data_IF_517806162069
#
_entry.id   IF_517806162069
#
_cell.length_a   1.000
_cell.length_b   1.000
_cell.length_c   1.000
_cell.angle_alpha   90.00
_cell.angle_beta   90.00
_cell.angle_gamma   90.00
#
_symmetry.space_group_name_H-M   'P 1'
#
loop_
_entity.id
_entity.type
_entity.pdbx_description
1 polymer ?
#
# COMPACT_ATOMS: atom_id res chain seq x y z
N UNK A 1 56.59 -41.27 -9.59
CA UNK A 1 56.60 -40.62 -7.98
C UNK A 1 55.30 -40.34 -7.33
N UNK A 2 54.47 -41.00 -6.82
CA UNK A 2 53.94 -42.10 -5.72
C UNK A 2 54.09 -41.17 -4.34
N UNK A 3 53.04 -41.65 -3.82
CA UNK A 3 52.52 -41.15 -2.47
C UNK A 3 52.04 -39.54 -1.74
N UNK A 4 51.16 -39.43 -1.14
CA UNK A 4 50.33 -40.62 -0.41
C UNK A 4 48.87 -39.94 0.16
N UNK A 5 47.93 -40.77 0.40
CA UNK A 5 46.76 -40.44 1.45
C UNK A 5 47.67 -40.33 2.73
N UNK A 6 46.63 -38.98 3.38
CA UNK A 6 46.31 -38.92 5.01
C UNK A 6 44.81 -38.42 4.93
N UNK A 7 43.99 -39.59 5.50
CA UNK A 7 42.70 -39.30 6.22
C UNK A 7 43.02 -39.52 7.90
N UNK A 8 42.43 -38.25 8.56
CA UNK A 8 42.05 -37.97 9.54
C UNK A 8 40.86 -38.04 10.21
N UNK A 9 40.25 -38.75 10.77
CA UNK A 9 39.06 -39.05 11.21
C UNK A 9 39.25 -38.50 13.14
N UNK A 10 38.19 -38.03 13.56
CA UNK A 10 37.86 -37.60 14.87
C UNK A 10 37.27 -37.86 15.28
N UNK A 11 37.04 -38.48 16.36
CA UNK A 11 36.02 -39.25 17.11
C UNK A 11 35.27 -38.21 17.70
N UNK A 12 33.57 -38.22 18.26
CA UNK A 12 32.74 -37.90 18.86
C UNK A 12 33.09 -37.94 20.45
N UNK A 13 32.95 -37.41 21.19
CA UNK A 13 32.53 -38.18 22.98
C UNK A 13 31.07 -38.02 23.49
N UNK A 14 30.95 -39.84 23.60
CA UNK A 14 29.17 -40.16 24.12
C UNK A 14 29.06 -39.13 25.65
N UNK A 15 28.15 -38.94 25.68
CA UNK A 15 27.57 -39.61 26.79
C UNK A 15 27.54 -38.30 28.25
N UNK A 16 25.94 -37.90 28.25
CA UNK A 16 25.37 -37.88 29.74
C UNK A 16 24.25 -37.75 29.88
N UNK A 17 23.87 -38.92 30.98
CA UNK A 17 22.76 -39.40 31.29
C UNK A 17 21.75 -38.32 32.38
N UNK A 18 21.13 -37.80 32.57
CA UNK A 18 20.81 -37.28 34.07
C UNK A 18 19.17 -37.57 33.65
N UNK A 19 18.30 -38.54 34.02
CA UNK A 19 18.37 -38.41 35.37
C UNK A 19 16.40 -38.22 35.80
N UNK A 20 15.94 -39.25 35.45
CA UNK A 20 14.42 -39.22 35.98
C UNK A 20 13.78 -38.79 37.42
N UNK A 21 12.58 -37.52 37.86
CA UNK A 21 12.23 -37.47 39.10
C UNK A 21 10.79 -37.43 38.82
N UNK A 22 9.83 -37.87 39.78
CA UNK A 22 8.69 -38.84 39.78
C UNK A 22 7.66 -37.60 39.92
N UNK A 23 6.55 -37.71 39.25
CA UNK A 23 5.02 -37.56 39.50
C UNK A 23 4.41 -36.42 40.23
N UNK A 24 3.47 -35.62 39.45
CA UNK A 24 2.86 -35.34 39.89
C UNK A 24 1.31 -35.71 39.37
N UNK A 25 0.27 -36.35 39.57
CA UNK A 25 -1.23 -37.02 39.28
C UNK A 25 -1.78 -35.29 39.20
N UNK A 26 -2.14 -34.32 38.13
CA UNK A 26 -3.41 -33.40 38.20
C UNK A 26 -4.35 -34.62 38.05
N UNK A 27 -5.05 -34.46 39.07
CA UNK A 27 -7.10 -35.07 38.69
C UNK A 27 -8.00 -33.91 37.77
N UNK A 28 -9.01 -34.43 36.82
CA UNK A 28 -9.63 -33.50 36.55
C UNK A 28 -11.23 -33.74 37.57
N UNK A 29 -10.89 -31.54 38.02
CA UNK A 29 -12.69 -31.51 38.90
C UNK A 29 -13.28 -31.45 37.54
N UNK A 30 -14.34 -31.90 37.81
CA UNK A 30 -16.01 -32.01 36.86
C UNK A 30 -16.49 -30.91 38.45
N UNK A 31 -17.03 -29.40 37.73
CA UNK A 31 -17.69 -28.58 38.39
C UNK A 31 -18.94 -28.76 37.02
N UNK A 32 -20.09 -29.56 37.93
CA UNK A 32 -21.23 -29.27 37.60
C UNK A 32 -21.70 -27.69 37.53
N UNK A 33 -22.16 -27.18 36.52
CA UNK A 33 -23.46 -25.86 36.73
C UNK A 33 -24.57 -26.69 35.93
N UNK A 34 -25.52 -26.30 36.72
CA UNK A 34 -27.02 -26.44 36.21
C UNK A 34 -27.60 -25.59 35.45
N UNK A 35 -28.30 -26.50 34.98
CA UNK A 35 -29.72 -25.38 33.66
C UNK A 35 -30.55 -24.45 34.43
N UNK A 36 -30.02 -23.51 33.57
CA UNK A 36 -31.52 -22.25 33.63
C UNK A 36 -32.28 -22.16 32.19
N UNK A 37 -33.41 -22.77 32.37
CA UNK A 37 -34.14 -22.20 31.00
C UNK A 37 -33.83 -21.22 29.89
N UNK A 38 -34.31 -22.09 28.56
CA UNK A 38 -34.28 -20.86 27.95
C UNK A 38 -34.91 -20.00 27.49
N UNK A 39 -34.79 -18.87 27.06
CA UNK A 39 -35.45 -17.72 26.07
C UNK A 39 -35.43 -17.97 24.57
N UNK A 40 -36.51 -17.51 23.79
CA UNK A 40 -36.28 -18.05 22.26
C UNK A 40 -35.18 -17.73 21.36
N UNK A 41 -34.51 -18.61 20.34
CA UNK A 41 -33.84 -18.38 19.51
C UNK A 41 -34.56 -16.91 18.36
N UNK A 42 -33.68 -16.06 18.11
CA UNK A 42 -33.75 -15.40 16.77
C UNK A 42 -32.83 -16.32 15.67
N UNK A 43 -33.30 -16.88 15.17
CA UNK A 43 -32.99 -17.71 14.04
C UNK A 43 -32.48 -16.22 12.96
N UNK A 44 -31.42 -16.00 12.81
CA UNK A 44 -30.94 -15.18 12.09
C UNK A 44 -30.70 -16.65 10.71
N UNK A 45 -31.68 -16.09 9.47
CA UNK A 45 -32.03 -16.67 8.19
C UNK A 45 -30.81 -15.57 7.45
N UNK A 46 -29.80 -17.26 7.25
CA UNK A 46 -28.55 -17.35 6.36
C UNK A 46 -29.04 -17.05 5.05
N UNK A 47 -29.06 -15.22 4.47
CA UNK A 47 -28.75 -15.16 3.15
C UNK A 47 -27.74 -16.03 2.23
N UNK A 48 -28.19 -17.25 1.84
CA UNK A 48 -27.03 -17.73 1.09
C UNK A 48 -27.49 -16.78 -0.87
N UNK A 49 -26.62 -15.95 -0.97
CA UNK A 49 -27.02 -14.90 -2.01
C UNK A 49 -26.22 -16.43 -2.81
N UNK A 50 -27.58 -16.41 -3.63
CA UNK A 50 -27.23 -17.18 -4.85
C UNK A 50 -26.65 -16.80 -6.22
N UNK A 51 -24.92 -17.04 -5.97
CA UNK A 51 -24.25 -16.58 -7.17
C UNK A 51 -24.59 -17.28 -8.40
N UNK A 52 -25.65 -17.11 -9.12
CA UNK A 52 -26.10 -17.78 -10.44
C UNK A 52 -24.57 -17.30 -11.29
N UNK A 53 -23.24 -18.62 -11.21
CA UNK A 53 -22.36 -18.18 -12.39
C UNK A 53 -22.93 -19.27 -13.56
N UNK A 54 -22.90 -18.68 -14.66
CA UNK A 54 -22.90 -19.16 -16.21
C UNK A 54 -21.41 -19.70 -16.42
N UNK A 55 -21.10 -21.49 -16.15
CA UNK A 55 -20.15 -21.78 -16.50
C UNK A 55 -20.42 -22.42 -17.89
N UNK A 56 -19.68 -22.00 -18.75
CA UNK A 56 -19.33 -22.17 -20.21
C UNK A 56 -18.92 -23.32 -20.45
N UNK A 57 -19.13 -24.75 -20.49
CA UNK A 57 -17.73 -25.36 -20.52
C UNK A 57 -17.69 -25.33 -22.33
N UNK A 58 -16.09 -25.62 -22.68
CA UNK A 58 -16.48 -25.26 -24.04
C UNK A 58 -16.48 -27.10 -25.12
N UNK A 59 -17.53 -26.96 -25.65
CA UNK A 59 -17.94 -27.67 -26.73
C UNK A 59 -18.25 -26.48 -28.22
N UNK A 60 -17.74 -27.10 -29.25
CA UNK A 60 -17.12 -26.53 -30.73
C UNK A 60 -18.65 -26.39 -31.37
N UNK A 61 -19.14 -25.21 -31.27
CA UNK A 61 -20.25 -24.34 -32.62
C UNK A 61 -20.71 -24.28 -32.14
N UNK A 62 -22.19 -23.54 -33.13
CA UNK A 62 -23.25 -22.46 -32.98
C UNK A 62 -24.27 -22.72 -31.63
N UNK A 63 -23.81 -23.17 -31.04
CA UNK A 63 -24.98 -23.56 -29.99
C UNK A 63 -24.12 -22.79 -28.84
N UNK A 64 -23.25 -22.08 -28.47
CA UNK A 64 -23.04 -21.27 -27.90
C UNK A 64 -23.43 -19.72 -27.90
N UNK A 65 -23.39 -19.50 -28.85
CA UNK A 65 -23.89 -17.74 -28.96
C UNK A 65 -25.45 -18.11 -28.04
N UNK A 66 -26.24 -19.26 -28.94
CA UNK A 66 -27.96 -19.66 -28.01
C UNK A 66 -27.95 -19.79 -26.55
N UNK A 67 -27.16 -20.30 -26.18
CA UNK A 67 -26.69 -20.74 -24.42
C UNK A 67 -26.26 -19.45 -24.03
N UNK A 68 -25.74 -18.41 -24.64
CA UNK A 68 -24.64 -17.16 -23.83
C UNK A 68 -26.01 -16.05 -23.43
N UNK A 69 -26.90 -16.35 -24.32
CA UNK A 69 -27.87 -15.22 -24.57
C UNK A 69 -29.10 -15.88 -23.42
N UNK A 70 -29.22 -17.13 -23.42
CA UNK A 70 -30.57 -17.58 -22.47
C UNK A 70 -29.77 -17.32 -21.43
N UNK A 71 -28.70 -17.79 -20.66
CA UNK A 71 -28.29 -17.29 -19.54
C UNK A 71 -27.95 -15.85 -19.19
N UNK A 72 -27.94 -15.02 -19.67
CA UNK A 72 -27.87 -13.58 -19.26
C UNK A 72 -29.55 -13.21 -19.46
N UNK A 73 -30.24 -14.08 -20.18
CA UNK A 73 -31.75 -13.62 -20.11
C UNK A 73 -32.47 -14.31 -18.17
N UNK A 74 -31.43 -14.99 -17.87
CA UNK A 74 -31.64 -16.07 -17.07
C UNK A 74 -31.30 -15.21 -15.79
N UNK A 75 -30.11 -14.84 -15.43
CA UNK A 75 -29.61 -13.51 -15.22
C UNK A 75 -30.56 -12.11 -14.73
N UNK A 76 -30.78 -11.84 -15.57
CA UNK A 76 -31.66 -10.61 -15.61
C UNK A 76 -33.04 -10.63 -14.70
N UNK A 77 -33.65 -12.22 -14.98
CA UNK A 77 -34.65 -12.49 -14.21
C UNK A 77 -34.77 -12.98 -13.18
N UNK A 78 -33.59 -13.21 -12.42
CA UNK A 78 -33.15 -13.30 -11.34
C UNK A 78 -33.05 -11.90 -10.46
N UNK A 79 -32.26 -11.05 -11.00
CA UNK A 79 -32.04 -9.17 -10.66
C UNK A 79 -33.99 -9.51 -10.40
N UNK A 80 -34.28 -8.93 -11.50
CA UNK A 80 -35.93 -9.11 -11.27
C UNK A 80 -36.17 -9.08 -10.17
N UNK A 81 -36.37 -10.90 -9.86
CA UNK A 81 -37.23 -10.99 -8.99
C UNK A 81 -36.98 -10.85 -7.23
N UNK A 82 -35.29 -10.31 -7.78
CA UNK A 82 -34.57 -10.10 -6.38
C UNK A 82 -35.34 -8.43 -5.84
N UNK A 83 -35.02 -7.59 -7.24
CA UNK A 83 -35.59 -6.23 -6.74
C UNK A 83 -37.18 -5.93 -6.67
N UNK A 84 -37.82 -7.32 -7.12
CA UNK A 84 -39.65 -7.35 -6.64
C UNK A 84 -39.41 -7.39 -4.77
N UNK A 85 -38.76 -8.68 -4.52
CA UNK A 85 -39.43 -9.10 -2.98
C UNK A 85 -38.60 -8.32 -2.79
N UNK A 86 -37.35 -7.33 -2.71
CA UNK A 86 -36.97 -6.17 -1.60
C UNK A 86 -38.10 -5.38 -1.43
N UNK A 87 -38.97 -4.53 -2.61
CA UNK A 87 -39.44 -3.87 -2.39
C UNK A 87 -41.12 -4.03 -1.82
N UNK A 88 -41.11 -5.31 -2.02
CA UNK A 88 -42.33 -5.98 -0.71
C UNK A 88 -42.01 -6.27 0.24
N UNK A 89 -40.72 -6.37 1.27
CA UNK A 89 -40.71 -6.06 2.07
C UNK A 89 -40.35 -5.00 2.82
N UNK A 90 -40.11 -4.13 2.07
CA UNK A 90 -40.04 -2.90 2.46
C UNK A 90 -41.50 -1.89 2.29
N UNK A 91 -42.31 -2.36 1.82
CA UNK A 91 -43.71 -2.00 1.91
C UNK A 91 -45.14 -2.78 3.35
N UNK A 92 -43.98 -3.61 3.79
CA UNK A 92 -44.91 -4.24 5.17
C UNK A 92 -44.12 -4.05 6.80
N UNK A 93 -43.68 -2.72 6.84
CA UNK A 93 -43.66 -2.52 8.01
C UNK A 93 -43.38 -1.26 8.13
N UNK A 94 -45.15 -0.87 8.14
CA UNK A 94 -45.61 0.08 9.49
C UNK A 94 -45.67 -0.21 10.65
N UNK A 95 -44.88 0.29 11.45
CA UNK A 95 -45.27 0.38 12.82
C UNK A 95 -46.26 1.20 13.56
N UNK A 96 -46.69 0.75 14.56
CA UNK A 96 -47.84 1.51 15.19
C UNK A 96 -47.03 1.41 16.39
N UNK A 97 -46.99 3.28 16.72
CA UNK A 97 -46.60 3.77 17.73
C UNK A 97 -47.70 3.77 18.42
N UNK A 98 -47.75 3.42 19.94
CA UNK A 98 -48.59 4.15 21.10
C UNK A 98 -48.76 5.23 21.73
N UNK A 99 -49.13 5.84 21.68
CA UNK A 99 -49.66 7.12 22.45
C UNK A 99 -50.02 7.39 23.66
N UNK A 100 -49.06 7.40 24.33
CA UNK A 100 -49.83 8.39 25.74
C UNK A 100 -48.95 9.40 25.98
N UNK A 101 -49.86 10.52 26.90
CA UNK A 101 -49.39 11.87 26.80
C UNK A 101 -48.68 12.52 28.11
N UNK A 102 -47.59 12.85 28.48
CA UNK A 102 -47.33 13.91 29.97
C UNK A 102 -46.72 14.98 29.67
N UNK A 103 -47.63 16.16 30.21
CA UNK A 103 -47.99 17.69 30.30
C UNK A 103 -46.52 18.36 30.44
N UNK A 104 -46.62 19.70 29.26
CA UNK A 104 -45.72 20.57 29.68
C UNK A 104 -45.42 21.60 31.12
N UNK A 105 -44.63 21.80 31.12
CA UNK A 105 -44.46 23.38 31.38
C UNK A 105 -43.66 24.23 30.51
N UNK A 106 -44.13 25.09 29.70
CA UNK A 106 -43.51 26.42 29.67
C UNK A 106 -42.39 26.79 30.02
N UNK A 107 -41.66 27.62 29.52
CA UNK A 107 -40.34 28.22 29.91
C UNK A 107 -40.10 29.29 28.60
N UNK A 108 -39.77 30.47 28.24
CA UNK A 108 -40.04 31.51 27.66
C UNK A 108 -38.74 31.51 27.10
N UNK A 109 -38.34 31.89 25.74
CA UNK A 109 -37.12 32.04 24.89
C UNK A 109 -37.19 33.54 24.53
N UNK A 110 -36.27 34.50 24.63
CA UNK A 110 -35.78 35.39 24.42
C UNK A 110 -35.27 35.75 23.04
N UNK A 111 -35.08 36.92 22.00
CA UNK A 111 -34.78 36.72 21.00
C UNK A 111 -33.39 37.27 20.70
N UNK A 112 -32.56 36.69 19.81
CA UNK A 112 -31.29 36.61 19.64
C UNK A 112 -31.10 38.26 18.64
N UNK A 113 -30.02 38.71 18.87
CA UNK A 113 -29.69 40.23 18.31
C UNK A 113 -29.05 39.81 16.99
N UNK A 114 -29.19 40.44 15.81
CA UNK A 114 -28.74 40.61 14.63
C UNK A 114 -27.39 41.03 14.32
N UNK A 115 -26.36 40.90 13.86
CA UNK A 115 -25.27 42.09 13.83
C UNK A 115 -24.99 42.37 12.34
N UNK A 116 -25.14 43.56 12.50
CA UNK A 116 -25.00 44.13 10.51
C UNK A 116 -23.79 44.80 11.55
N UNK A 117 -22.67 45.28 10.86
CA UNK A 117 -21.80 46.14 10.46
C UNK A 117 -20.83 45.77 9.46
N UNK A 118 -20.48 46.50 8.50
CA UNK A 118 -19.90 46.75 7.08
C UNK A 118 -18.93 47.37 7.81
N UNK A 119 -17.67 46.36 7.41
CA UNK A 119 -16.32 46.75 7.53
C UNK A 119 -15.55 47.45 5.80
N UNK A 120 -15.49 48.35 6.38
CA UNK A 120 -14.62 49.27 5.18
C UNK A 120 -13.13 48.71 4.45
N UNK A 121 -13.09 48.91 3.08
CA UNK A 121 -11.93 48.24 2.74
C UNK A 121 -10.55 49.44 3.17
N UNK A 122 -9.42 48.90 3.49
CA UNK A 122 -8.55 49.89 3.64
C UNK A 122 -7.44 50.16 2.83
N UNK A 123 -7.02 50.99 2.33
CA UNK A 123 -5.86 51.32 1.11
C UNK A 123 -4.62 51.15 0.34
N UNK A 124 -5.01 50.38 -0.59
CA UNK A 124 -3.64 50.38 -1.15
C UNK A 124 -2.53 50.84 -1.35
N UNK A 125 -1.51 50.32 -1.00
CA UNK A 125 -0.52 51.45 -0.98
C UNK A 125 0.46 51.54 -2.41
N UNK A 126 0.57 52.77 -3.10
CA UNK A 126 1.01 53.28 -4.27
C UNK A 126 3.07 53.33 -4.34
N UNK A 127 2.77 53.04 -5.85
CA UNK A 127 3.36 53.43 -6.74
C UNK A 127 4.85 54.04 -6.16
N UNK A 128 5.94 53.10 -5.89
CA UNK A 128 7.12 54.78 -6.48
C UNK A 128 8.51 54.03 -6.59
N UNK A 129 8.94 54.32 -7.95
CA UNK A 129 10.09 54.78 -8.39
C UNK A 129 11.44 53.54 -8.58
N UNK A 130 11.29 54.17 -10.33
CA UNK A 130 12.61 53.49 -10.67
C UNK A 130 13.93 53.77 -10.35
N UNK A 131 14.87 53.34 -10.34
CA UNK A 131 16.16 53.84 -10.28
C UNK A 131 16.85 54.13 -11.61
N UNK A 132 17.52 55.60 -11.80
CA UNK A 132 17.93 55.54 -13.32
C UNK A 132 19.36 55.40 -13.72
N UNK A 133 20.04 55.62 -14.40
CA UNK A 133 21.37 54.42 -15.39
C UNK A 133 22.38 54.88 -14.63
N UNK A 134 23.12 53.90 -15.54
CA UNK A 134 24.58 54.16 -15.16
C UNK A 134 25.39 54.62 -16.17
N UNK A 135 26.25 55.27 -15.82
CA UNK A 135 27.14 55.59 -16.98
C UNK A 135 28.39 54.89 -17.43
N UNK A 136 28.17 54.96 -18.73
CA UNK A 136 29.63 54.17 -19.65
C UNK A 136 30.80 54.77 -19.38
N UNK A 137 31.97 54.02 -19.00
CA UNK A 137 33.60 54.12 -19.53
C UNK A 137 33.48 53.54 -20.10
N UNK A 138 34.11 53.78 -21.33
CA UNK A 138 34.94 53.29 -22.25
C UNK A 138 36.63 53.06 -21.85
N UNK A 139 37.33 52.26 -21.53
CA UNK A 139 38.86 52.41 -21.69
C UNK A 139 39.15 51.00 -22.51
N UNK A 140 40.07 51.69 -23.91
CA UNK A 140 40.59 50.54 -24.34
C UNK A 140 41.51 50.85 -23.97
N UNK A 141 41.88 49.38 -23.68
CA UNK A 141 43.27 48.63 -23.27
C UNK A 141 44.26 47.80 -24.60
N UNK A 142 44.97 47.86 -25.70
CA UNK A 142 45.77 47.50 -25.90
C UNK A 142 46.44 46.16 -25.72
N UNK A 143 46.50 45.03 -27.04
CA UNK A 143 46.78 43.54 -26.28
C UNK A 143 47.95 43.51 -25.95
N UNK A 144 48.55 42.70 -25.02
CA UNK A 144 49.95 42.48 -24.23
C UNK A 144 50.04 40.85 -25.36
N UNK A 145 51.33 40.20 -25.34
CA UNK A 145 51.10 38.81 -26.12
C UNK A 145 50.97 37.83 -25.22
N UNK A 146 50.71 36.86 -25.83
CA UNK A 146 50.23 35.61 -25.53
C UNK A 146 51.61 34.95 -24.89
N UNK A 147 51.02 34.61 -23.64
CA UNK A 147 51.49 33.52 -22.64
C UNK A 147 50.55 32.36 -22.89
N UNK A 148 51.29 31.16 -23.76
CA UNK A 148 50.55 29.66 -23.71
C UNK A 148 50.38 29.65 -22.46
N UNK A 149 49.21 29.56 -21.75
CA UNK A 149 48.42 28.95 -20.23
C UNK A 149 48.49 27.39 -20.94
N UNK A 150 49.27 26.64 -19.73
CA UNK A 150 49.45 24.93 -19.57
C UNK A 150 48.14 24.80 -19.47
N UNK A 151 47.48 23.58 -19.70
CA UNK A 151 45.86 22.93 -19.27
C UNK A 151 45.47 23.01 -17.95
N UNK A 152 44.72 23.91 -17.66
CA UNK A 152 43.70 23.67 -15.97
C UNK A 152 43.46 21.78 -16.19
N UNK A 153 44.11 21.90 -15.06
CA UNK A 153 43.01 20.35 -14.74
C UNK A 153 41.83 20.27 -14.68
N UNK A 154 41.03 19.46 -15.80
CA UNK A 154 39.50 19.20 -15.74
C UNK A 154 39.08 19.18 -14.65
N UNK A 155 37.92 19.73 -13.61
CA UNK A 155 37.44 19.72 -12.61
C UNK A 155 37.39 17.69 -12.15
N UNK A 156 37.94 17.60 -11.53
CA UNK A 156 37.53 15.92 -10.75
C UNK A 156 36.12 15.69 -11.55
N UNK A 157 35.29 14.56 -11.82
CA UNK A 157 34.06 14.07 -11.84
C UNK A 157 33.77 13.76 -10.58
N UNK A 158 33.30 14.50 -10.08
CA UNK A 158 32.64 14.39 -8.50
C UNK A 158 31.63 13.20 -8.73
N UNK A 159 32.02 12.12 -8.64
CA UNK A 159 31.49 10.76 -8.92
C UNK A 159 30.29 10.28 -7.89
N UNK A 160 29.02 11.09 -8.30
CA UNK A 160 28.46 10.55 -7.83
C UNK A 160 27.76 9.15 -6.79
N UNK A 161 27.85 8.93 -5.69
CA UNK A 161 27.97 7.86 -4.95
C UNK A 161 27.31 6.83 -5.60
N UNK A 162 27.62 6.05 -6.02
CA UNK A 162 26.21 4.40 -6.32
C UNK A 162 25.04 4.72 -5.29
N UNK A 163 23.78 4.63 -6.12
CA UNK A 163 22.58 4.36 -5.19
C UNK A 163 23.03 3.33 -4.23
N UNK A 164 22.79 3.55 -3.49
CA UNK A 164 22.66 2.19 -2.03
C UNK A 164 21.09 1.28 -2.21
N UNK A 165 21.32 0.15 -2.60
CA UNK A 165 20.26 -0.90 -2.39
C UNK A 165 19.36 -0.65 -0.90
N UNK A 166 18.41 -0.38 -0.86
CA UNK A 166 18.09 -0.53 0.73
C UNK A 166 17.23 -2.06 1.14
N UNK A 167 17.83 -2.56 2.47
CA UNK A 167 17.67 -3.23 2.77
C UNK A 167 17.42 -3.09 4.49
N UNK A 168 17.67 -4.47 4.89
CA UNK A 168 16.46 -4.71 6.55
C UNK A 168 18.16 -3.58 7.66
N UNK A 169 19.24 -3.42 6.99
CA UNK A 169 20.02 -2.78 7.58
C UNK A 169 20.12 -1.16 7.34
N UNK A 170 19.54 -1.19 6.09
CA UNK A 170 19.95 1.02 5.92
C UNK A 170 17.84 1.52 5.83
N UNK A 171 16.99 0.57 5.85
CA UNK A 171 15.47 0.95 5.95
C UNK A 171 15.12 0.74 7.33
N UNK A 172 13.96 1.11 7.65
CA UNK A 172 13.45 0.80 9.08
C UNK A 172 13.78 2.12 9.94
N UNK A 173 13.35 1.35 11.32
CA UNK A 173 14.04 2.42 12.42
C UNK A 173 15.33 1.87 12.49
N UNK A 174 15.95 2.94 13.01
CA UNK A 174 17.65 3.02 12.72
C UNK A 174 17.90 2.42 14.09
N UNK A 175 19.18 1.82 13.62
CA UNK A 175 19.68 0.80 15.02
C UNK A 175 19.89 1.97 16.42
N UNK A 176 19.15 2.00 17.87
CA UNK A 176 19.53 2.37 18.76
C UNK A 176 18.68 3.23 19.27
N UNK A 177 17.63 3.59 18.21
CA UNK A 177 16.60 4.56 18.39
C UNK A 177 15.57 3.84 19.95
N UNK A 178 15.83 4.70 20.73
CA UNK A 178 14.67 4.27 21.77
C UNK A 178 13.58 4.96 21.62
N UNK A 179 12.84 3.51 21.56
CA UNK A 179 11.14 3.68 21.30
C UNK A 179 10.13 3.44 22.43
N UNK A 180 8.96 4.12 22.61
CA UNK A 180 8.06 4.37 23.37
C UNK A 180 6.91 3.60 23.06
N UNK A 181 6.39 2.55 24.19
CA UNK A 181 4.83 2.00 23.86
C UNK A 181 3.96 2.67 23.80
N UNK A 182 3.25 2.50 22.57
CA UNK A 182 1.86 2.65 22.28
C UNK A 182 0.80 1.86 22.72
N UNK A 183 0.01 1.39 23.35
CA UNK A 183 -0.89 0.79 22.88
C UNK A 183 -2.21 1.24 22.66
N UNK A 184 -2.54 0.05 21.63
CA UNK A 184 -3.95 0.31 20.95
C UNK A 184 -3.73 1.21 19.97
N UNK A 185 -4.59 1.55 18.74
CA UNK A 185 -4.82 2.35 17.71
C UNK A 185 -5.18 3.83 18.27
N UNK A 186 -4.03 4.30 16.84
CA UNK A 186 -3.38 5.83 16.96
C UNK A 186 -4.40 6.70 15.52
N UNK A 187 -5.40 7.43 16.00
CA UNK A 187 -5.79 8.29 15.57
C UNK A 187 -5.65 9.69 15.17
N UNK A 188 -4.61 9.71 14.69
CA UNK A 188 -3.91 11.63 14.02
C UNK A 188 -4.94 12.36 13.42
N UNK A 189 -5.48 13.71 14.10
CA UNK A 189 -6.50 14.96 13.67
C UNK A 189 -6.35 15.89 13.85
N UNK A 190 -5.08 16.08 14.66
CA UNK A 190 -4.34 17.80 14.41
C UNK A 190 -3.31 17.45 13.23
N UNK A 191 -3.64 18.68 12.45
CA UNK A 191 -2.23 18.96 11.21
C UNK A 191 -1.10 19.37 12.21
N UNK A 192 0.05 18.97 11.12
CA UNK A 192 1.17 18.84 11.29
C UNK A 192 1.79 18.06 12.79
N UNK A 193 1.29 17.19 13.36
CA UNK A 193 1.10 16.29 14.26
C UNK A 193 2.53 15.34 14.04
N UNK A 194 3.68 15.52 15.08
CA UNK A 194 4.84 14.65 15.07
C UNK A 194 5.21 13.21 15.62
N UNK A 195 4.57 12.18 15.11
CA UNK A 195 4.54 11.07 15.87
C UNK A 195 6.45 10.30 15.38
N UNK A 196 7.12 10.34 16.81
CA UNK A 196 8.53 10.24 16.55
C UNK A 196 8.86 8.76 17.72
N UNK A 197 9.64 7.87 17.78
CA UNK A 197 10.50 6.79 18.45
C UNK A 197 8.80 6.24 18.87
N UNK A 198 8.18 5.59 18.54
CA UNK A 198 6.85 5.18 19.10
C UNK A 198 7.48 3.48 18.85
N UNK A 199 7.03 2.39 19.08
CA UNK A 199 6.28 1.02 19.12
C UNK A 199 4.86 1.09 19.18
N UNK A 200 4.30 1.17 18.24
CA UNK A 200 2.81 1.54 17.82
C UNK A 200 1.96 0.58 18.03
N UNK A 201 1.38 -0.81 19.07
CA UNK A 201 0.79 -2.32 19.01
C UNK A 201 -1.05 -1.85 18.96
N UNK A 202 -1.31 -1.35 17.61
CA UNK A 202 -2.30 -1.00 17.31
C UNK A 202 -2.41 -0.51 15.59
N UNK A 203 -3.25 0.08 15.29
CA UNK A 203 -3.92 0.57 14.03
C UNK A 203 -3.38 1.98 13.73
N UNK A 204 -2.96 2.52 12.81
CA UNK A 204 -2.61 4.15 12.61
C UNK A 204 -3.72 4.94 11.57
N UNK A 205 -4.30 5.65 11.89
CA UNK A 205 -5.12 6.70 10.84
C UNK A 205 -4.98 8.00 11.13
N UNK A 206 -4.51 8.32 10.19
CA UNK A 206 -3.79 9.48 9.57
C UNK A 206 -5.31 10.27 8.65
N UNK A 207 -5.60 11.18 9.47
CA UNK A 207 -6.83 12.48 9.24
C UNK A 207 -6.39 13.50 9.55
N UNK A 208 -5.34 14.05 9.52
CA UNK A 208 -5.47 15.39 9.28
C UNK A 208 -4.02 15.71 8.09
N UNK A 209 -3.46 17.19 7.95
CA UNK A 209 -2.39 17.15 6.93
C UNK A 209 -0.84 17.70 7.46
N UNK A 210 -0.17 17.40 6.86
CA UNK A 210 1.11 17.51 7.27
C UNK A 210 1.65 16.83 8.56
N UNK A 211 1.05 15.51 8.97
CA UNK A 211 1.54 14.55 9.51
C UNK A 211 2.98 13.72 9.14
N UNK A 212 3.53 13.68 10.04
CA UNK A 212 5.04 12.93 10.32
C UNK A 212 5.28 11.97 10.99
N UNK A 213 5.18 10.96 10.49
CA UNK A 213 5.68 9.57 11.41
C UNK A 213 6.85 9.07 11.36
N UNK A 214 7.75 8.67 12.22
CA UNK A 214 9.50 8.56 12.26
C UNK A 214 9.94 7.86 13.18
N UNK A 215 10.98 7.18 12.77
CA UNK A 215 11.79 6.36 13.65
C UNK A 215 10.44 5.80 14.57
N UNK A 216 9.24 4.95 13.58
CA UNK A 216 8.71 4.38 14.70
C UNK A 216 8.52 2.29 13.79
N UNK A 217 7.56 1.88 14.93
CA UNK A 217 7.29 0.40 14.32
C UNK A 217 5.70 0.62 14.40
N UNK A 218 5.04 0.27 13.21
CA UNK A 218 3.60 -0.12 13.58
C UNK A 218 3.31 -1.66 13.19
N UNK A 219 2.81 -2.02 14.56
CA UNK A 219 2.45 -3.63 14.70
C UNK A 219 1.25 -3.87 14.67
N UNK A 220 -0.02 -3.11 14.30
CA UNK A 220 -1.15 -3.63 14.19
C UNK A 220 -1.92 -4.10 15.78
N UNK A 221 -3.19 -4.15 15.96
CA UNK A 221 -3.46 -5.06 17.18
C UNK A 221 -4.02 -6.11 17.51
N UNK A 222 -5.19 -6.59 17.89
CA UNK A 222 -5.64 -7.91 17.57
C UNK A 222 -6.02 -8.35 15.98
N UNK A 223 -5.84 -9.54 16.00
CA UNK A 223 -6.06 -10.67 14.09
C UNK A 223 -7.17 -9.60 14.23
N UNK A 224 -6.57 -9.14 12.38
CA UNK A 224 -8.32 -8.70 11.60
C UNK A 224 -8.72 -9.74 11.20
N UNK A 225 -10.62 -9.37 11.30
CA UNK A 225 -11.78 -10.42 10.47
C UNK A 225 -12.24 -9.65 9.49
N UNK A 226 -11.68 -8.23 9.02
CA UNK A 226 -11.82 -7.53 7.83
C UNK A 226 -10.83 -6.60 7.50
N UNK A 227 -10.79 -6.15 6.05
CA UNK A 227 -9.92 -5.55 5.72
C UNK A 227 -9.51 -4.56 6.30
N UNK A 228 -8.08 -4.06 6.29
CA UNK A 228 -7.55 -2.79 7.01
C UNK A 228 -6.02 -2.78 6.68
N UNK A 229 -5.72 -1.11 7.11
CA UNK A 229 -4.27 -1.46 6.84
C UNK A 229 -3.43 -1.12 8.38
N UNK A 230 -2.00 -1.42 8.22
CA UNK A 230 -1.42 -1.22 9.70
C UNK A 230 -1.25 0.30 9.94
N UNK A 231 -0.96 1.47 8.66
CA UNK A 231 -0.87 2.38 8.53
C UNK A 231 -2.20 3.19 7.46
N UNK A 232 -3.38 4.13 7.70
CA UNK A 232 -4.28 4.76 6.26
C UNK A 232 -4.28 6.06 6.31
N UNK A 233 -3.83 6.55 5.52
CA UNK A 233 -4.12 7.91 4.83
C UNK A 233 -5.12 7.85 4.01
N UNK A 234 -6.68 7.34 4.02
CA UNK A 234 -7.21 7.74 3.61
C UNK A 234 -8.26 8.57 3.75
N UNK A 235 -8.30 9.65 4.65
CA UNK A 235 -9.36 10.65 4.81
C UNK A 235 -8.94 12.17 3.84
N UNK A 236 -10.09 12.66 3.64
CA UNK A 236 -9.86 14.00 2.49
C UNK A 236 -8.40 14.95 3.00
N UNK A 237 -8.86 14.77 4.39
CA UNK A 237 -7.92 15.79 5.00
C UNK A 237 -6.24 15.24 5.32
N UNK A 238 -5.81 14.10 4.85
CA UNK A 238 -4.47 13.34 5.36
C UNK A 238 -3.59 13.89 4.10
N UNK A 239 -3.30 14.98 3.46
CA UNK A 239 -2.39 14.98 2.54
C UNK A 239 -1.32 15.87 2.90
N UNK A 240 0.29 15.44 2.12
CA UNK A 240 1.04 15.84 2.56
C UNK A 240 1.70 15.41 3.72
N UNK A 241 1.28 13.55 4.13
CA UNK A 241 1.89 13.05 4.90
C UNK A 241 3.75 13.17 4.53
N UNK A 242 4.41 12.63 5.95
CA UNK A 242 5.91 11.87 5.57
C UNK A 242 5.54 10.66 6.79
N UNK A 243 5.92 9.83 6.06
CA UNK A 243 6.22 7.86 7.10
C UNK A 243 7.68 8.02 6.62
N UNK A 244 8.91 8.07 7.42
CA UNK A 244 9.85 8.07 7.32
C UNK A 244 10.92 7.17 8.38
N UNK A 245 11.50 5.99 7.91
CA UNK A 245 12.42 5.30 8.72
C UNK A 245 11.30 4.79 9.60
N UNK A 246 10.62 4.16 9.29
CA UNK A 246 9.61 3.14 10.11
C UNK A 246 9.87 1.82 9.75
N UNK A 247 9.23 0.76 10.40
CA UNK A 247 8.82 -0.41 10.39
C UNK A 247 7.43 -0.45 10.39
N UNK A 248 6.62 -1.68 9.25
CA UNK A 248 5.78 -1.61 9.12
C UNK A 248 5.19 -3.23 9.14
N UNK A 249 5.16 -4.09 10.35
CA UNK A 249 5.05 -5.49 10.53
C UNK A 249 4.27 -5.89 11.44
N UNK A 250 3.08 -6.66 11.24
CA UNK A 250 2.04 -7.08 12.01
C UNK A 250 2.35 -8.24 13.02
N UNK A 251 2.26 -8.27 14.26
CA UNK A 251 2.12 -8.89 14.99
C UNK A 251 1.27 -10.03 15.33
N UNK A 252 0.01 -9.61 14.68
CA UNK A 252 -1.11 -10.94 14.14
C UNK A 252 -1.41 -11.18 12.42
N UNK A 253 -0.11 -11.54 11.38
CA UNK A 253 -0.58 -11.54 10.47
C UNK A 253 -1.73 -12.61 10.25
N UNK A 254 -2.98 -11.51 9.15
CA UNK A 254 -4.45 -12.55 8.65
C UNK A 254 -4.50 -12.24 7.06
N UNK A 255 -5.27 -12.45 6.44
CA UNK A 255 -5.83 -12.39 5.36
C UNK A 255 -6.57 -10.75 5.01
N UNK A 256 -6.35 -10.09 6.04
CA UNK A 256 -7.43 -9.22 6.11
C UNK A 256 -6.44 -7.38 6.43
N UNK A 257 -5.05 -8.14 6.71
CA UNK A 257 -3.68 -6.84 6.94
C UNK A 257 -3.10 -6.79 5.66
N UNK A 258 -2.89 -5.46 5.42
CA UNK A 258 -2.62 -4.34 4.71
C UNK A 258 -1.58 -3.62 5.01
N UNK A 259 -0.02 -3.16 4.79
CA UNK A 259 0.32 -2.64 5.28
C UNK A 259 0.23 -0.98 5.47
N UNK A 260 0.24 -0.22 3.65
CA UNK A 260 0.07 1.40 4.23
C UNK A 260 -1.29 1.12 3.26
N UNK A 261 -2.51 2.27 3.61
CA UNK A 261 -3.75 2.92 2.55
C UNK A 261 -3.24 4.10 2.14
N UNK A 262 -2.63 4.69 0.80
CA UNK A 262 -2.41 5.80 0.32
C UNK A 262 -3.51 6.21 -0.57
N UNK A 263 -4.27 7.08 0.06
CA UNK A 263 -5.32 8.07 -0.47
C UNK A 263 -5.29 9.28 -1.13
N UNK A 264 -4.49 9.96 0.01
CA UNK A 264 -3.92 11.46 -0.46
C UNK A 264 -2.09 11.57 -0.62
N UNK A 265 -2.02 12.88 -0.85
CA UNK A 265 -0.46 13.20 -1.33
C UNK A 265 0.74 12.58 -0.10
N UNK A 266 1.67 12.12 -0.20
CA UNK A 266 2.17 11.81 0.91
C UNK A 266 4.03 11.34 0.35
N UNK A 267 4.93 11.11 0.82
CA UNK A 267 6.14 10.55 1.28
C UNK A 267 6.02 9.33 1.94
N UNK A 268 6.63 8.24 1.51
CA UNK A 268 7.15 7.39 2.23
C UNK A 268 8.06 6.69 2.28
N UNK A 269 9.42 7.19 3.01
CA UNK A 269 10.93 6.73 2.73
C UNK A 269 11.59 6.15 3.46
N UNK A 270 12.68 5.05 3.34
CA UNK A 270 13.32 4.51 3.97
C UNK A 270 12.52 3.52 4.94
N UNK A 271 11.50 3.18 4.47
CA UNK A 271 10.50 2.02 5.43
C UNK A 271 10.61 0.79 4.94
N UNK A 272 11.00 0.02 6.21
CA UNK A 272 10.63 -1.51 6.10
C UNK A 272 9.15 -2.11 6.19
N UNK A 273 9.40 -2.46 5.31
CA UNK A 273 7.54 -3.21 5.52
C UNK A 273 7.43 -4.84 4.95
N UNK A 274 7.00 -5.33 6.26
CA UNK A 274 6.71 -7.00 5.62
C UNK A 274 5.55 -7.82 6.38
N UNK A 275 4.95 -8.78 6.25
CA UNK A 275 4.59 -9.85 6.88
C UNK A 275 2.92 -9.47 6.66
N UNK A 276 2.78 -8.91 5.53
CA UNK A 276 1.26 -8.25 5.48
C UNK A 276 0.92 -8.66 3.88
N UNK A 277 -0.68 -8.80 3.22
CA UNK A 277 -0.69 -9.22 2.06
C UNK A 277 -0.53 -8.16 1.15
N UNK A 278 -1.12 -6.92 1.41
CA UNK A 278 -0.69 -6.33 0.14
C UNK A 278 0.46 -4.64 1.22
N UNK A 279 2.10 -4.55 0.67
CA UNK A 279 2.68 -3.76 1.06
C UNK A 279 1.91 -2.33 1.43
N UNK A 280 2.08 -1.33 0.21
CA UNK A 280 1.22 -0.16 0.27
C UNK A 280 0.40 -0.25 -1.14
N UNK A 281 -0.88 0.04 -0.94
CA UNK A 281 -1.93 0.32 -1.63
C UNK A 281 -2.13 1.72 -2.08
N UNK A 282 -1.85 1.94 -3.50
CA UNK A 282 -2.72 3.33 -3.89
C UNK A 282 -3.42 3.90 -4.04
N UNK A 283 -4.35 4.90 -3.48
CA UNK A 283 -5.30 5.09 -4.48
C UNK A 283 -5.71 6.75 -4.59
N UNK A 284 -4.57 7.40 -4.58
CA UNK A 284 -5.04 9.14 -4.61
C UNK A 284 -3.30 9.43 -5.37
N UNK A 285 -3.64 10.65 -5.22
CA UNK A 285 -2.27 11.31 -6.72
C UNK A 285 -1.37 11.67 -5.80
N UNK A 286 0.25 12.29 -5.75
CA UNK A 286 0.77 12.45 -5.44
C UNK A 286 1.36 11.45 -4.33
N UNK A 287 1.41 10.45 -4.47
CA UNK A 287 2.22 9.67 -3.83
C UNK A 287 3.45 9.17 -4.18
N UNK A 288 4.63 9.37 -2.91
CA UNK A 288 5.95 9.15 -3.62
C UNK A 288 6.32 8.17 -2.58
N UNK A 289 6.82 6.78 -3.09
CA UNK A 289 7.47 5.45 -2.27
C UNK A 289 8.67 6.04 -2.91
N UNK A 290 10.00 5.95 -1.69
CA UNK A 290 11.42 6.14 -2.16
C UNK A 290 12.48 5.46 -0.95
N UNK A 291 13.13 4.74 -1.84
CA UNK A 291 14.29 4.12 -1.17
C UNK A 291 14.05 3.44 0.00
N UNK A 292 12.74 2.71 -0.26
CA UNK A 292 12.41 1.65 1.16
C UNK A 292 12.82 0.11 0.64
N UNK A 293 12.46 -0.62 1.46
CA UNK A 293 12.60 -2.42 1.24
C UNK A 293 11.17 -2.79 1.87
N UNK A 294 10.29 -3.50 1.14
CA UNK A 294 9.43 -4.07 0.94
C UNK A 294 9.61 -5.38 0.57
N UNK A 295 9.08 -6.57 1.48
CA UNK A 295 9.33 -7.60 1.28
C UNK A 295 8.94 -8.63 1.72
N UNK A 296 9.14 -10.01 2.18
CA UNK A 296 8.27 -10.81 3.10
C UNK A 296 6.79 -10.76 3.31
N UNK A 297 6.08 -11.02 2.03
CA UNK A 297 4.65 -11.12 2.01
C UNK A 297 3.86 -11.54 2.19
N UNK A 298 3.29 -11.56 3.13
CA UNK A 298 1.98 -12.94 3.75
C UNK A 298 1.07 -13.54 2.43
N UNK A 299 1.53 -14.32 1.74
CA UNK A 299 0.91 -15.83 1.22
C UNK A 299 -0.60 -16.35 1.58
N UNK A 300 -1.69 -16.46 1.52
CA UNK A 300 -2.92 -17.74 1.71
C UNK A 300 -3.36 -17.89 0.51
N UNK A 301 -3.04 -19.25 0.54
CA UNK A 301 -3.41 -20.42 -0.86
C UNK A 301 -5.10 -20.52 -0.38
N UNK A 302 -6.00 -20.02 0.85
CA UNK A 302 -7.17 -19.82 0.89
C UNK A 302 -7.27 -18.40 1.37
N UNK A 303 -7.37 -17.84 1.26
CA UNK A 303 -8.19 -16.19 0.92
C UNK A 303 -9.06 -15.98 0.95
N UNK A 304 -10.63 -15.41 2.15
CA UNK A 304 -11.76 -15.46 2.13
C UNK A 304 -11.63 -13.91 1.00
N UNK A 305 -10.93 -12.90 0.66
CA UNK A 305 -11.02 -11.75 -0.01
C UNK A 305 -11.28 -12.47 -1.56
N UNK A 306 -10.57 -13.30 -1.99
CA UNK A 306 -10.82 -14.00 -3.17
C UNK A 306 -11.05 -15.46 -3.26
N UNK A 307 -12.68 -15.37 -2.39
CA UNK A 307 -13.43 -16.57 -2.63
C UNK A 307 -13.05 -18.07 -1.92
N UNK A 308 -11.84 -17.76 -1.59
CA UNK A 308 -10.95 -19.05 -0.85
C UNK A 308 -9.51 -19.63 -1.45
N UNK A 309 -9.88 -18.62 -2.87
CA UNK A 309 -8.91 -18.53 -3.64
C UNK A 309 -7.22 -18.32 -3.12
N UNK A 310 -6.10 -18.34 -3.99
CA UNK A 310 -4.75 -18.10 -2.94
C UNK A 310 -5.04 -15.93 -3.21
N UNK A 311 -4.48 -15.73 -2.46
CA UNK A 311 -4.05 -13.79 -2.21
C UNK A 311 -3.65 -13.23 -3.40
N UNK A 312 -3.83 -12.02 -3.61
CA UNK A 312 -3.21 -11.47 -4.78
C UNK A 312 -2.58 -10.77 -4.00
N UNK A 313 -1.05 -10.73 -3.47
CA UNK A 313 -0.25 -10.07 -2.44
C UNK A 313 0.48 -9.55 -3.92
N UNK A 314 0.71 -8.15 -3.21
CA UNK A 314 1.56 -7.03 -3.96
C UNK A 314 2.02 -5.90 -3.58
N UNK A 315 3.53 -5.77 -3.41
CA UNK A 315 4.51 -5.26 -2.79
C UNK A 315 4.05 -3.92 -2.76
N UNK A 316 3.65 -3.35 -3.97
CA UNK A 316 2.68 -2.07 -4.37
C UNK A 316 1.41 -2.25 -4.97
N UNK A 317 0.50 -1.79 -4.89
CA UNK A 317 -0.79 -1.60 -5.76
C UNK A 317 -1.07 -0.01 -6.21
N UNK A 318 -1.54 0.23 -7.17
CA UNK A 318 -1.19 1.30 -7.52
C UNK A 318 -3.08 1.15 -8.27
N UNK A 319 -4.41 1.32 -7.65
CA UNK A 319 -5.50 1.22 -8.08
C UNK A 319 -5.91 2.59 -8.64
N UNK A 320 -5.36 3.77 -8.44
CA UNK A 320 -5.59 5.13 -9.10
C UNK A 320 -4.42 5.66 -8.66
N UNK A 321 -4.92 6.98 -9.17
CA UNK A 321 -4.03 8.45 -8.55
C UNK A 321 -3.14 9.29 -9.79
N UNK A 322 -2.55 10.44 -10.08
CA UNK A 322 -1.61 10.89 -10.99
C UNK A 322 -0.62 11.67 -9.99
N UNK A 323 0.58 11.51 -10.56
CA UNK A 323 1.56 12.05 -10.17
C UNK A 323 2.20 10.79 -8.99
N UNK A 324 1.97 9.61 -9.19
CA UNK A 324 2.68 8.88 -8.67
C UNK A 324 4.14 8.18 -8.52
N UNK A 325 5.26 7.98 -7.36
CA UNK A 325 6.31 7.62 -7.73
C UNK A 325 6.90 6.88 -7.06
N UNK A 326 7.19 6.12 -7.89
CA UNK A 326 7.69 4.50 -7.11
C UNK A 326 9.33 4.48 -7.88
N UNK A 327 10.55 4.99 -6.49
CA UNK A 327 11.88 5.03 -6.86
C UNK A 327 12.92 5.01 -6.03
N UNK A 328 14.05 4.20 -6.68
CA UNK A 328 14.77 3.87 -5.65
C UNK A 328 14.73 2.75 -4.50
N UNK A 329 13.87 1.79 -4.72
CA UNK A 329 13.01 0.90 -3.53
C UNK A 329 13.62 -0.64 -3.79
N UNK A 330 13.67 -1.42 -3.08
CA UNK A 330 13.94 -2.67 -2.84
C UNK A 330 12.58 -3.55 -3.10
N UNK A 331 11.92 -4.14 -3.55
CA UNK A 331 10.80 -4.86 -4.01
C UNK A 331 10.56 -6.03 -3.71
N UNK A 332 10.31 -7.13 -3.10
CA UNK A 332 10.76 -8.51 -3.05
C UNK A 332 9.56 -9.36 -2.45
N UNK A 333 9.79 -10.59 -2.52
CA UNK A 333 8.88 -11.40 -2.14
C UNK A 333 7.31 -11.62 -2.19
N UNK A 334 6.58 -10.64 -2.93
CA UNK A 334 5.20 -10.91 -3.23
C UNK A 334 4.69 -11.69 -4.40
N UNK A 335 3.84 -12.63 -4.32
CA UNK A 335 3.52 -13.68 -5.02
C UNK A 335 3.00 -13.13 -6.15
N UNK A 336 2.04 -12.43 -5.98
CA UNK A 336 0.97 -11.76 -7.17
C UNK A 336 1.86 -10.88 -8.36
N UNK A 337 2.98 -9.50 -7.77
CA UNK A 337 3.34 -8.53 -8.45
C UNK A 337 3.99 -7.90 -7.56
N UNK A 338 5.42 -7.43 -7.63
CA UNK A 338 6.20 -6.55 -7.04
C UNK A 338 5.53 -5.13 -7.06
N UNK A 339 5.30 -4.48 -8.41
CA UNK A 339 4.31 -3.96 -8.90
C UNK A 339 2.81 -3.81 -9.57
N UNK A 340 1.71 -3.97 -8.90
CA UNK A 340 0.48 -3.97 -10.14
C UNK A 340 -0.31 -2.86 -10.10
N UNK A 341 -0.43 -2.44 -11.38
CA UNK A 341 -1.25 -1.17 -11.61
C UNK A 341 -2.84 -2.13 -11.95
N UNK A 342 -3.99 -1.98 -11.61
CA UNK A 342 -5.47 -2.00 -11.73
C UNK A 342 -5.97 -1.38 -12.33
N UNK A 343 -5.78 0.32 -11.67
CA UNK A 343 -7.00 1.59 -11.93
C UNK A 343 -8.48 0.96 -10.96
N UNK A 344 -8.64 -0.29 -10.13
CA UNK A 344 -9.68 -0.54 -10.11
C UNK A 344 -10.60 0.62 -9.62
N UNK A 345 -9.76 1.87 -8.74
CA UNK A 345 -10.53 3.09 -8.07
C UNK A 345 -10.24 4.28 -8.72
N UNK A 346 -9.88 4.09 -9.82
CA UNK A 346 -9.63 5.24 -10.72
C UNK A 346 -8.77 5.46 -11.37
N UNK A 347 -8.92 6.81 -12.52
CA UNK A 347 -7.89 6.61 -13.28
C UNK A 347 -6.33 6.56 -13.18
N UNK A 348 -5.02 6.29 -13.64
CA UNK A 348 -3.87 6.43 -13.01
C UNK A 348 -3.18 6.71 -14.53
N UNK A 349 -2.30 7.93 -14.11
CA UNK A 349 -1.42 8.90 -14.67
C UNK A 349 0.01 9.54 -14.17
N UNK A 350 0.55 9.41 -15.51
CA UNK A 350 2.25 10.21 -14.96
C UNK A 350 2.51 9.40 -13.28
N UNK A 351 2.74 7.91 -13.44
CA UNK A 351 3.47 6.77 -13.10
C UNK A 351 4.74 6.69 -13.28
N UNK A 352 5.29 6.90 -12.24
CA UNK A 352 6.95 6.51 -12.29
C UNK A 352 7.42 5.60 -11.58
N UNK A 353 7.91 4.50 -11.91
CA UNK A 353 8.59 3.54 -11.44
C UNK A 353 10.36 3.51 -11.91
N UNK A 354 10.34 3.92 -11.36
CA UNK A 354 12.63 4.26 -11.63
C UNK A 354 13.56 3.76 -10.51
N UNK A 355 14.76 3.24 -11.34
CA UNK A 355 15.67 3.22 -10.35
C UNK A 355 15.30 1.96 -9.31
N UNK A 356 14.61 0.86 -9.45
CA UNK A 356 14.41 0.27 -8.24
C UNK A 356 15.21 -1.29 -8.25
N UNK A 357 15.36 -1.66 -7.34
CA UNK A 357 15.54 -3.28 -7.53
C UNK A 357 14.36 -4.02 -6.94
N UNK A 358 14.05 -4.85 -8.32
CA UNK A 358 12.66 -5.65 -7.95
C UNK A 358 12.84 -7.06 -8.51
N UNK A 359 12.43 -7.98 -7.53
CA UNK A 359 12.21 -9.64 -7.93
C UNK A 359 10.73 -10.21 -7.51
N UNK A 360 10.64 -11.09 -7.71
CA UNK A 360 9.06 -11.96 -7.19
C UNK A 360 8.03 -11.60 -8.63
N UNK A 361 7.07 -11.95 -7.76
CA UNK A 361 6.02 -11.71 -8.66
C UNK A 361 5.58 -12.66 -9.80
N UNK A 362 4.25 -13.08 -9.78
CA UNK A 362 3.94 -13.71 -11.74
C UNK A 362 5.28 -12.78 -12.86
N UNK A 363 4.45 -11.48 -12.93
CA UNK A 363 5.46 -10.47 -13.36
C UNK A 363 5.80 -10.18 -12.27
N UNK A 364 7.24 -9.31 -12.35
CA UNK A 364 7.33 -8.18 -11.38
C UNK A 364 6.49 -6.76 -11.23
N UNK A 365 6.64 -6.07 -12.33
CA UNK A 365 5.97 -5.41 -12.80
C UNK A 365 4.90 -5.60 -13.99
N UNK A 366 3.52 -5.61 -13.21
CA UNK A 366 2.01 -5.76 -14.19
C UNK A 366 1.59 -4.45 -14.35
N UNK A 367 1.75 -4.09 -15.24
CA UNK A 367 0.15 -3.23 -15.49
C UNK A 367 -0.84 -3.53 -16.39
N UNK A 368 -1.79 -3.96 -15.62
CA UNK A 368 -2.79 -4.89 -16.18
C UNK A 368 -3.83 -3.90 -17.18
N UNK A 369 -4.75 -4.57 -17.78
CA UNK A 369 -5.31 -3.83 -18.71
C UNK A 369 -7.04 -3.35 -18.74
N UNK A 370 -6.94 -3.70 -17.19
CA UNK A 370 -8.50 -3.00 -16.72
C UNK A 370 -8.47 -1.17 -17.14
N UNK A 371 -9.37 -0.70 -17.13
CA UNK A 371 -9.98 0.84 -16.96
C UNK A 371 -9.41 1.14 -18.36
N UNK A 372 -9.15 2.92 -18.06
CA UNK A 372 -8.77 3.88 -19.48
C UNK A 372 -7.54 3.68 -19.52
N UNK A 373 -7.36 4.49 -20.79
CA UNK A 373 -6.01 4.16 -21.23
C UNK A 373 -4.81 4.92 -20.00
N UNK A 374 -4.11 4.37 -19.87
CA UNK A 374 -2.89 5.02 -19.27
C UNK A 374 -1.83 5.99 -19.11
N UNK A 375 -1.81 7.02 -19.26
CA UNK A 375 -0.59 8.11 -19.89
C UNK A 375 0.03 8.40 -18.86
N UNK A 376 1.67 8.86 -19.35
CA UNK A 376 2.52 9.08 -18.63
C UNK A 376 3.57 8.29 -17.64
N UNK A 377 3.22 6.84 -18.40
CA UNK A 377 4.30 5.41 -17.65
C UNK A 377 5.50 5.70 -17.94
N UNK A 378 5.96 5.29 -16.82
CA UNK A 378 7.43 5.17 -17.05
C UNK A 378 7.76 4.11 -16.01
N UNK A 379 8.85 3.07 -16.65
CA UNK A 379 9.59 2.07 -15.81
C UNK A 379 10.39 1.91 -16.45
N UNK A 380 11.71 2.84 -15.63
CA UNK A 380 12.84 2.98 -16.15
C UNK A 380 13.86 3.20 -15.60
N UNK A 381 15.46 2.59 -15.87
CA UNK A 381 16.56 1.95 -14.86
C UNK A 381 16.29 0.91 -13.98
N UNK A 382 15.38 -0.06 -13.69
CA UNK A 382 14.68 -0.93 -13.11
C UNK A 382 16.17 -2.13 -13.33
N UNK A 383 16.28 -2.63 -11.80
CA UNK A 383 17.12 -3.79 -11.96
C UNK A 383 16.31 -4.91 -11.25
N UNK A 384 16.68 -6.19 -12.15
CA UNK A 384 15.63 -7.18 -11.65
C UNK A 384 16.03 -8.68 -11.51
N UNK A 385 15.52 -8.93 -10.53
CA UNK A 385 15.80 -10.55 -10.15
C UNK A 385 15.24 -11.50 -10.69
N UNK A 386 15.71 -13.18 -10.48
CA UNK A 386 15.31 -13.84 -11.56
C UNK A 386 13.94 -14.91 -10.85
N UNK A 387 13.36 -14.31 -9.92
CA UNK A 387 12.75 -15.36 -9.43
C UNK A 387 11.23 -15.12 -9.58
N UNK A 388 10.39 -14.75 -10.97
CA UNK A 388 9.34 -14.28 -11.24
C UNK A 388 8.58 -15.82 -11.57
N UNK A 389 7.44 -16.07 -10.92
CA UNK A 389 6.60 -16.97 -11.50
C UNK A 389 6.42 -17.56 -13.20
N UNK A 390 6.63 -16.57 -13.62
CA UNK A 390 6.59 -16.73 -14.68
C UNK A 390 7.98 -16.19 -15.61
N UNK A 391 8.48 -17.36 -16.16
CA UNK A 391 10.02 -17.04 -16.10
C UNK A 391 10.72 -15.84 -17.08
N UNK A 392 11.17 -15.50 -16.58
CA UNK A 392 11.79 -13.69 -16.98
C UNK A 392 10.67 -12.93 -17.12
N UNK A 393 9.74 -12.50 -16.77
CA UNK A 393 8.75 -11.71 -16.97
C UNK A 393 9.17 -10.21 -15.71
N UNK A 394 9.98 -9.84 -16.13
CA UNK A 394 10.37 -8.66 -15.81
C UNK A 394 8.93 -7.50 -15.41
N UNK A 395 8.59 -7.08 -16.84
CA UNK A 395 7.63 -6.31 -17.07
C UNK A 395 6.98 -6.26 -17.70
N UNK A 396 5.37 -6.88 -17.65
CA UNK A 396 4.27 -7.32 -18.72
C UNK A 396 3.46 -5.95 -18.68
N UNK A 397 3.00 -5.64 -19.89
CA UNK A 397 1.92 -4.57 -20.25
C UNK A 397 1.47 -4.18 -21.67
N UNK A 398 0.53 -4.20 -22.04
CA UNK A 398 -0.31 -3.81 -23.08
C UNK A 398 -0.11 -2.24 -23.84
N UNK A 399 0.20 -2.06 -25.21
CA UNK A 399 0.47 -1.12 -25.47
C UNK A 399 -0.59 -0.38 -26.26
N UNK A 400 -1.67 -1.12 -26.22
CA UNK A 400 -3.28 -0.73 -26.32
C UNK A 400 -3.60 -0.18 -25.38
N UNK A 401 -3.38 -0.28 -24.12
CA UNK A 401 -3.86 0.35 -22.38
C UNK A 401 -3.21 1.03 -21.87
N UNK A 402 -1.87 1.42 -22.38
CA UNK A 402 -0.35 2.70 -21.97
C UNK A 402 -0.19 2.94 -22.85
N UNK A 403 0.72 4.24 -22.79
CA UNK A 403 1.67 4.79 -23.30
C UNK A 403 3.31 4.34 -22.97
N UNK A 404 3.56 3.56 -21.76
CA UNK A 404 4.45 2.94 -21.15
C UNK A 404 5.72 2.65 -22.63
N UNK A 405 6.62 3.10 -22.58
CA UNK A 405 7.94 2.91 -23.12
C UNK A 405 9.31 2.24 -22.29
N UNK A 406 9.62 1.47 -21.66
CA UNK A 406 10.40 0.54 -20.86
C UNK A 406 11.85 0.61 -21.58
N UNK A 407 12.13 1.61 -20.51
CA UNK A 407 13.92 2.23 -20.94
C UNK A 407 15.36 1.75 -19.58
N UNK A 408 16.13 1.35 -19.85
CA UNK A 408 17.06 1.22 -19.27
C UNK A 408 17.05 -0.24 -17.96
N UNK A 409 15.78 -0.98 -18.39
CA UNK A 409 15.89 -1.79 -17.53
C UNK A 409 16.66 -3.27 -17.73
N UNK A 410 17.44 -3.44 -16.55
CA UNK A 410 18.17 -4.65 -16.57
C UNK A 410 18.11 -5.84 -15.79
N UNK A 411 18.48 -7.25 -15.98
CA UNK A 411 18.39 -8.05 -14.86
C UNK A 411 19.85 -7.59 -14.10
N UNK A 412 19.73 -7.91 -12.72
CA UNK A 412 20.37 -7.34 -11.59
C UNK A 412 21.89 -8.62 -11.95
N UNK A 413 21.59 -9.89 -12.08
CA UNK A 413 22.89 -10.72 -11.88
C UNK A 413 23.40 -10.31 -13.01
N UNK A 414 23.57 -9.92 -14.49
CA UNK A 414 24.68 -9.27 -15.50
C UNK A 414 24.35 -8.41 -15.72
N UNK A 415 23.64 -7.44 -16.14
CA UNK A 415 23.12 -6.18 -16.76
C UNK A 415 22.56 -6.25 -17.93
N UNK A 416 22.51 -7.37 -18.49
CA UNK A 416 21.60 -7.21 -19.57
C UNK A 416 20.16 -6.89 -19.81
N UNK A 417 19.56 -6.37 -21.01
CA UNK A 417 18.29 -5.83 -20.95
C UNK A 417 17.40 -7.22 -20.75
N UNK A 418 16.44 -6.31 -19.74
CA UNK A 418 15.18 -7.22 -18.95
C UNK A 418 13.90 -7.32 -19.83
N UNK A 419 13.47 -8.62 -19.70
CA UNK A 419 12.29 -9.23 -20.62
C UNK A 419 11.25 -8.11 -20.54
N UNK A 420 10.61 -7.77 -21.02
CA UNK A 420 9.31 -6.95 -21.43
C UNK A 420 8.34 -7.73 -22.15
N UNK A 421 7.19 -8.21 -21.58
CA UNK A 421 6.24 -9.53 -22.36
C UNK A 421 5.10 -8.45 -22.61
N UNK A 422 4.47 -8.57 -23.84
CA UNK A 422 3.28 -7.96 -23.89
C UNK A 422 2.03 -8.91 -23.51
N UNK A 423 0.77 -7.76 -22.93
CA UNK A 423 -0.30 -8.36 -22.48
C UNK A 423 -0.95 -8.36 -23.08
N UNK A 424 -2.44 -9.16 -22.82
CA UNK A 424 -3.19 -8.95 -23.42
C UNK A 424 -4.36 -8.61 -23.80
#
# INVERSE_FOLDING_TARGET
>A
MVVGLLSAALLMPTGYVVGAAPGMAIVPQASTVAATTATPEVRQANRKKSNVRCVVVNKRGVNRIKRIKACKKAVAKAKAKAKAKAKATAAGSAIVTPTTPISSPNETAAPAPSPSETATPAPSPSESAAPAPSPSETATRTPSPSETAAPTPSPSETTNPAPIKPSASNTGVPAGTALTVHNGDLTITTPGTVIDGKDIRGYVAIKAANVTIKRSIIRGGAAATVNRALLAATQSGAGNFLIEDVKIAPTNPTPYINGINANQSGTIRRADISGTVDGIMIYGSGVRVENSYLHDFAHYLNDPNWNGGPSHDDAIQVQAGTGVQIVGNTLTGAYNAAVMVTQDAGVTKDLWINSNWIDYGGCSINYGSNGAYKTGMQANNNRFGRTQRNAGCAIIHNSTKSDLVPTGNVWDDNGQPATIKKGS
#
